data_IF_214945556032
#
_entry.id   IF_214945556032
#
_cell.length_a   1.000
_cell.length_b   1.000
_cell.length_c   1.000
_cell.angle_alpha   90.00
_cell.angle_beta   90.00
_cell.angle_gamma   90.00
#
_symmetry.space_group_name_H-M   'P 1'
#
loop_
_entity.id
_entity.type
_entity.pdbx_description
1 polymer ?
#
# COMPACT_ATOMS: atom_id res chain seq x y z
N UNK A 1 10.40 -24.33 27.04
CA UNK A 1 11.30 -25.61 26.45
C UNK A 1 10.31 -26.53 25.17
N UNK A 2 9.08 -25.71 25.38
CA UNK A 2 8.25 -27.00 24.25
C UNK A 2 8.34 -25.51 22.77
N UNK A 3 8.02 -24.60 22.72
CA UNK A 3 8.44 -23.89 21.90
C UNK A 3 9.34 -24.01 20.41
N UNK A 4 10.44 -24.60 21.06
CA UNK A 4 11.72 -25.21 20.36
C UNK A 4 10.87 -26.55 19.42
N UNK A 5 10.38 -27.30 19.35
CA UNK A 5 9.64 -28.72 19.11
C UNK A 5 8.83 -28.69 17.78
N UNK A 6 7.98 -26.97 17.87
CA UNK A 6 7.32 -26.80 16.38
C UNK A 6 8.23 -26.77 15.27
N UNK A 7 8.98 -25.76 15.14
CA UNK A 7 9.86 -25.47 13.96
C UNK A 7 10.63 -26.55 13.47
N UNK A 8 11.15 -27.42 14.13
CA UNK A 8 11.96 -28.43 13.80
C UNK A 8 10.80 -29.91 13.47
N UNK A 9 9.60 -29.94 13.87
CA UNK A 9 8.24 -30.99 13.12
C UNK A 9 8.00 -30.28 11.79
N UNK A 10 8.09 -29.18 11.20
CA UNK A 10 7.76 -28.63 10.41
C UNK A 10 7.94 -28.93 9.60
N UNK A 11 9.44 -28.59 9.29
CA UNK A 11 10.77 -28.79 8.44
C UNK A 11 11.00 -30.46 8.09
N UNK A 12 10.39 -31.25 9.36
CA UNK A 12 10.90 -32.37 8.98
C UNK A 12 9.72 -32.94 8.13
N UNK A 13 8.45 -32.71 8.41
CA UNK A 13 6.97 -33.22 7.41
C UNK A 13 7.34 -33.07 5.90
N UNK A 14 8.47 -32.06 5.67
CA UNK A 14 8.62 -31.48 3.71
C UNK A 14 9.18 -32.44 3.42
N UNK A 15 9.79 -33.58 4.32
CA UNK A 15 11.41 -34.59 3.66
C UNK A 15 10.41 -36.51 2.97
N UNK A 16 9.04 -36.64 4.00
CA UNK A 16 8.58 -37.93 3.72
C UNK A 16 7.41 -37.87 2.57
N UNK A 17 7.54 -38.28 1.33
CA UNK A 17 6.19 -38.82 1.23
C UNK A 17 6.00 -37.61 -0.47
N UNK A 18 6.87 -39.03 -1.44
CA UNK A 18 6.94 -39.59 -2.68
C UNK A 18 5.43 -39.37 -3.05
N UNK A 19 4.51 -38.53 -3.37
CA UNK A 19 3.38 -38.78 -3.92
C UNK A 19 3.06 -37.46 -3.82
N UNK A 20 2.98 -36.69 -5.55
CA UNK A 20 2.68 -35.37 -5.69
C UNK A 20 2.75 -34.89 -4.99
N UNK A 21 4.41 -34.05 -5.20
CA UNK A 21 4.93 -32.88 -3.84
C UNK A 21 4.10 -32.01 -4.83
N UNK A 22 3.19 -31.47 -3.78
CA UNK A 22 2.64 -29.85 -3.87
C UNK A 22 4.42 -28.95 -4.53
N UNK A 23 5.17 -28.67 -5.61
CA UNK A 23 6.29 -28.17 -4.95
C UNK A 23 6.21 -26.78 -4.23
N UNK A 24 6.34 -26.55 -3.10
CA UNK A 24 6.78 -25.67 -1.83
C UNK A 24 8.31 -25.15 -2.01
N UNK A 25 8.39 -24.12 -2.47
CA UNK A 25 9.02 -23.12 -2.19
C UNK A 25 9.38 -21.97 -1.06
N UNK A 26 10.47 -22.52 -0.15
CA UNK A 26 10.89 -21.06 0.55
C UNK A 26 11.50 -19.80 -0.19
N UNK A 27 10.87 -18.36 0.52
CA UNK A 27 11.43 -17.26 -0.68
C UNK A 27 11.62 -16.26 0.47
N UNK A 28 12.02 -15.02 0.10
CA UNK A 28 12.36 -14.22 0.92
C UNK A 28 13.22 -12.78 0.19
N UNK A 29 13.13 -11.82 0.69
CA UNK A 29 13.96 -10.35 0.69
C UNK A 29 14.73 -9.99 1.96
N UNK A 30 15.71 -9.25 1.90
CA UNK A 30 16.50 -8.70 2.82
C UNK A 30 16.32 -7.14 2.45
N UNK A 31 16.22 -5.89 3.08
CA UNK A 31 16.40 -4.68 2.28
C UNK A 31 16.59 -3.99 3.83
N UNK A 32 17.68 -3.45 3.82
CA UNK A 32 18.79 -2.67 4.98
C UNK A 32 18.77 -1.51 3.95
N UNK A 33 18.90 -0.36 4.81
CA UNK A 33 19.93 0.75 4.28
C UNK A 33 19.64 2.09 5.54
N UNK A 34 20.59 3.17 4.78
CA UNK A 34 20.53 4.46 5.27
C UNK A 34 19.49 5.27 5.12
N UNK A 35 18.85 6.00 6.01
CA UNK A 35 17.57 7.03 5.89
C UNK A 35 18.08 8.47 6.69
N UNK A 36 18.63 9.57 5.87
CA UNK A 36 18.30 11.11 6.25
C UNK A 36 17.07 11.85 5.84
N UNK A 37 16.24 12.07 7.17
CA UNK A 37 15.09 12.64 6.99
C UNK A 37 14.79 14.24 7.84
N UNK A 38 14.82 14.87 6.57
CA UNK A 38 14.53 16.63 7.41
C UNK A 38 13.25 16.96 7.45
N UNK A 39 12.46 17.51 8.91
CA UNK A 39 10.88 17.44 8.92
C UNK A 39 11.42 19.11 8.87
N UNK A 40 10.05 20.08 8.49
CA UNK A 40 9.99 21.20 8.99
C UNK A 40 8.35 21.52 8.96
N UNK A 41 8.00 22.05 9.92
CA UNK A 41 6.56 22.60 10.62
C UNK A 41 6.50 24.41 10.42
N UNK A 42 5.72 24.58 9.31
CA UNK A 42 5.47 25.91 9.27
C UNK A 42 7.19 26.66 9.69
N UNK A 43 7.18 27.47 10.41
CA UNK A 43 8.29 28.40 10.60
C UNK A 43 9.17 27.75 11.73
N UNK A 44 8.40 27.14 12.46
CA UNK A 44 9.50 25.97 13.50
C UNK A 44 10.24 25.45 12.66
N UNK A 45 12.01 25.49 13.50
CA UNK A 45 13.27 24.80 13.61
C UNK A 45 12.54 23.33 13.28
N UNK A 46 14.06 23.26 11.64
CA UNK A 46 13.41 21.77 10.94
C UNK A 46 13.90 20.59 12.36
N UNK A 47 13.63 19.58 12.04
CA UNK A 47 14.25 18.46 12.73
C UNK A 47 15.30 17.50 11.82
N UNK A 48 15.88 17.02 11.96
CA UNK A 48 17.24 15.89 11.63
C UNK A 48 17.25 14.89 12.04
N UNK A 49 16.91 13.76 11.08
CA UNK A 49 16.95 12.31 11.65
C UNK A 49 17.95 11.43 10.62
N UNK A 50 19.08 10.81 10.85
CA UNK A 50 19.33 10.00 10.67
C UNK A 50 19.11 9.02 11.51
N UNK A 51 18.88 7.23 10.36
CA UNK A 51 18.67 6.29 10.64
C UNK A 51 19.18 5.20 10.23
N UNK A 52 19.21 3.72 10.65
CA UNK A 52 18.87 2.46 9.68
C UNK A 52 17.64 2.25 9.29
N UNK A 53 17.10 1.66 8.42
CA UNK A 53 16.12 1.23 8.35
C UNK A 53 16.15 0.67 7.59
N UNK A 54 14.70 -0.60 7.78
CA UNK A 54 14.52 -1.52 7.22
C UNK A 54 13.32 -1.38 6.19
N UNK A 55 13.63 -1.94 5.12
CA UNK A 55 12.50 -2.15 3.99
C UNK A 55 12.69 -1.03 3.13
N UNK A 56 13.46 0.11 3.17
CA UNK A 56 13.17 1.51 2.64
C UNK A 56 12.78 1.27 1.08
N UNK A 57 13.56 0.47 0.01
CA UNK A 57 12.73 0.43 -1.24
C UNK A 57 11.83 -0.79 -1.05
N UNK A 58 12.51 -2.11 -0.72
CA UNK A 58 11.00 -2.90 -0.13
C UNK A 58 10.60 -3.55 0.79
N UNK A 59 9.73 -3.73 1.36
CA UNK A 59 9.41 -4.48 2.69
C UNK A 59 9.73 -5.79 2.80
N UNK A 60 10.68 -5.76 4.16
CA UNK A 60 11.04 -7.35 4.40
C UNK A 60 10.74 -8.53 4.34
N UNK A 61 10.38 -9.48 3.88
CA UNK A 61 10.00 -10.61 4.00
C UNK A 61 10.57 -12.12 3.96
N UNK A 62 9.74 -13.01 4.27
CA UNK A 62 10.04 -14.78 4.40
C UNK A 62 8.58 -15.29 3.46
N UNK A 63 8.74 -16.18 3.42
CA UNK A 63 7.30 -17.17 2.94
C UNK A 63 7.77 -18.64 2.64
N UNK A 64 6.24 -19.02 2.30
CA UNK A 64 6.09 -20.50 1.43
C UNK A 64 5.02 -20.26 0.93
N UNK A 65 5.20 -20.83 -0.21
CA UNK A 65 4.09 -20.90 -1.48
C UNK A 65 4.48 -22.63 -2.21
N UNK A 66 3.21 -22.57 -2.90
CA UNK A 66 2.82 -24.26 -3.03
C UNK A 66 2.04 -23.74 -3.88
N UNK A 67 1.65 -24.52 -4.30
CA UNK A 67 0.78 -25.47 -5.80
C UNK A 67 0.56 -26.83 -6.09
N UNK A 68 -0.87 -27.16 -6.68
CA UNK A 68 -1.21 -28.61 -7.16
C UNK A 68 -1.52 -28.58 -7.72
N UNK A 69 -1.69 -29.25 -9.19
CA UNK A 69 -2.32 -29.34 -10.32
C UNK A 69 -2.93 -30.56 -10.38
N UNK A 70 -4.64 -30.41 -10.33
CA UNK A 70 -5.50 -31.22 -9.74
C UNK A 70 -6.07 -31.63 -11.48
N UNK A 71 -5.41 -31.49 -12.49
CA UNK A 71 -6.03 -31.65 -14.07
C UNK A 71 -6.96 -31.12 -14.61
N UNK A 72 -6.89 -31.14 -15.93
CA UNK A 72 -8.06 -30.46 -16.59
C UNK A 72 -7.94 -28.66 -16.30
N UNK A 73 -6.48 -28.47 -15.98
CA UNK A 73 -6.79 -26.90 -15.84
C UNK A 73 -6.91 -26.27 -14.88
N UNK A 74 -7.28 -27.39 -13.72
CA UNK A 74 -7.79 -26.67 -12.23
C UNK A 74 -6.16 -27.06 -11.78
N UNK A 75 -5.75 -26.00 -10.91
CA UNK A 75 -5.15 -25.57 -9.63
C UNK A 75 -5.22 -25.23 -8.46
N UNK A 76 -4.90 -25.63 -7.26
CA UNK A 76 -4.95 -25.02 -6.36
C UNK A 76 -3.18 -24.69 -5.23
N UNK A 77 -3.77 -23.57 -4.73
CA UNK A 77 -2.09 -22.71 -4.35
C UNK A 77 -2.39 -22.46 -3.29
N UNK A 78 -1.09 -22.25 -2.58
CA UNK A 78 -1.34 -21.05 -1.35
C UNK A 78 -0.15 -20.09 -1.07
N UNK A 79 -0.14 -19.37 -0.70
CA UNK A 79 0.67 -18.23 0.03
C UNK A 79 0.93 -17.67 1.25
N UNK A 80 1.92 -18.32 2.03
CA UNK A 80 2.25 -17.94 3.87
C UNK A 80 3.43 -16.52 3.48
N UNK A 81 2.87 -15.58 3.92
CA UNK A 81 3.94 -14.41 3.66
C UNK A 81 4.41 -13.52 5.00
N UNK A 82 5.48 -13.61 5.92
CA UNK A 82 5.53 -12.91 7.15
C UNK A 82 6.99 -11.71 6.75
N UNK A 83 6.31 -10.76 7.31
CA UNK A 83 7.28 -9.54 7.31
C UNK A 83 7.80 -9.67 8.77
N UNK A 84 9.11 -8.83 8.42
CA UNK A 84 10.08 -8.35 9.55
C UNK A 84 10.69 -7.24 9.32
N UNK A 85 11.72 -6.69 10.60
CA UNK A 85 12.82 -5.89 10.50
C UNK A 85 13.86 -5.66 10.55
N UNK A 86 14.54 -5.84 9.49
CA UNK A 86 16.06 -6.21 8.97
C UNK A 86 16.79 -5.47 10.44
N UNK A 87 16.59 -4.54 10.46
CA UNK A 87 17.28 -3.60 11.72
C UNK A 87 16.83 -4.05 13.27
N UNK A 88 15.90 -4.61 13.46
CA UNK A 88 15.67 -4.87 14.84
C UNK A 88 15.30 -6.28 15.13
N UNK A 89 15.07 -6.55 13.82
CA UNK A 89 15.02 -8.54 14.29
C UNK A 89 13.60 -8.62 14.77
N UNK A 90 12.53 -7.65 14.82
CA UNK A 90 11.51 -7.73 14.94
C UNK A 90 9.99 -8.01 13.97
N UNK A 91 8.81 -8.54 14.54
CA UNK A 91 8.15 -9.37 13.47
C UNK A 91 7.10 -8.27 12.74
N UNK A 92 6.58 -8.15 11.99
CA UNK A 92 6.33 -7.11 11.06
C UNK A 92 4.84 -6.29 11.77
N UNK A 93 4.16 -7.06 12.37
CA UNK A 93 2.92 -7.06 13.05
C UNK A 93 2.57 -7.95 14.34
N UNK A 94 2.53 -7.59 15.22
CA UNK A 94 2.11 -8.37 16.54
C UNK A 94 1.10 -9.01 16.47
N UNK A 95 1.28 -9.94 17.20
CA UNK A 95 -0.26 -11.25 17.18
C UNK A 95 -0.70 -11.86 15.63
N UNK A 96 0.24 -11.09 14.23
CA UNK A 96 0.02 -11.84 12.94
C UNK A 96 1.21 -12.31 12.53
N UNK A 97 1.78 -13.72 12.27
CA UNK A 97 2.54 -14.51 11.71
C UNK A 97 2.72 -13.99 10.09
N UNK A 98 1.53 -14.04 9.84
CA UNK A 98 1.57 -13.92 8.16
C UNK A 98 0.95 -12.79 8.22
N UNK A 99 1.45 -11.72 8.31
CA UNK A 99 0.79 -10.10 8.49
C UNK A 99 0.59 -9.64 6.73
N UNK A 100 1.71 -10.31 6.07
CA UNK A 100 1.48 -9.81 4.62
C UNK A 100 0.83 -10.55 3.75
N UNK A 101 0.63 -11.96 3.99
CA UNK A 101 -0.10 -13.02 3.25
C UNK A 101 -0.47 -14.10 4.16
N UNK A 102 -1.73 -14.71 4.07
CA UNK A 102 -2.24 -15.66 4.20
C UNK A 102 -3.39 -16.20 3.29
N UNK A 103 -3.12 -16.94 2.40
CA UNK A 103 -3.71 -16.86 1.07
C UNK A 103 -3.83 -18.44 0.75
N UNK A 104 -5.34 -19.09 0.59
CA UNK A 104 -5.87 -20.03 -0.58
C UNK A 104 -6.62 -19.68 -2.03
N UNK A 105 -5.48 -19.84 -2.89
CA UNK A 105 -6.32 -19.55 -4.05
C UNK A 105 -6.58 -21.01 -5.26
N UNK A 106 -7.62 -20.61 -5.88
CA UNK A 106 -8.08 -21.84 -6.91
C UNK A 106 -7.98 -21.20 -8.14
N UNK A 107 -7.50 -21.99 -9.16
CA UNK A 107 -7.44 -21.45 -10.53
C UNK A 107 -8.06 -22.31 -11.79
N UNK A 108 -8.04 -21.97 -12.76
CA UNK A 108 -9.35 -22.40 -13.94
C UNK A 108 -9.14 -22.09 -15.04
N UNK A 109 -9.79 -22.36 -15.93
CA UNK A 109 -10.56 -21.53 -17.51
C UNK A 109 -10.89 -20.43 -16.92
N UNK A 110 -11.78 -20.84 -15.50
CA UNK A 110 -12.67 -19.39 -14.96
C UNK A 110 -12.08 -17.97 -14.21
N UNK A 111 -10.39 -18.24 -14.41
CA UNK A 111 -9.68 -17.22 -13.76
C UNK A 111 -9.40 -17.61 -12.08
N UNK A 112 -8.87 -17.03 -11.45
CA UNK A 112 -8.62 -17.27 -9.92
C UNK A 112 -9.46 -16.92 -8.95
N UNK A 113 -9.64 -17.77 -8.15
CA UNK A 113 -10.53 -17.21 -6.73
C UNK A 113 -9.31 -17.21 -5.54
N UNK A 114 -8.93 -15.95 -4.73
CA UNK A 114 -8.76 -15.79 -3.36
C UNK A 114 -8.85 -15.82 -2.50
N UNK A 115 -8.72 -16.33 -1.01
CA UNK A 115 -9.68 -16.44 -0.07
C UNK A 115 -8.36 -15.91 1.22
N UNK A 116 -8.65 -15.36 1.87
CA UNK A 116 -7.89 -15.42 3.62
C UNK A 116 -7.19 -13.81 3.39
N UNK A 117 -6.15 -13.66 4.12
CA UNK A 117 -5.53 -12.57 4.16
C UNK A 117 -4.22 -11.92 3.19
N UNK A 118 -4.80 -10.80 2.49
CA UNK A 118 -4.34 -10.30 1.12
C UNK A 118 -3.78 -9.19 0.72
N UNK A 119 -3.50 -8.42 -0.06
CA UNK A 119 -3.01 -6.86 -0.63
C UNK A 119 -4.55 -6.90 -1.27
N UNK A 120 -4.23 -5.26 -1.02
CA UNK A 120 -6.02 -4.75 -1.60
C UNK A 120 -5.58 -4.67 -3.10
N UNK A 121 -6.53 -4.98 -3.98
CA UNK A 121 -6.30 -5.25 -5.94
C UNK A 121 -6.06 -3.64 -5.92
N UNK A 122 -6.39 -2.45 -5.19
CA UNK A 122 -5.81 -1.10 -5.46
C UNK A 122 -4.19 -0.54 -4.94
N UNK A 123 -3.57 -1.92 -4.55
CA UNK A 123 -1.88 -1.86 -4.11
C UNK A 123 -1.48 -2.05 -4.58
N UNK A 124 -0.07 -2.06 -4.75
CA UNK A 124 0.94 -3.25 -5.05
C UNK A 124 1.20 -4.34 -4.58
N UNK A 125 0.46 -4.66 -3.18
CA UNK A 125 0.59 -5.66 -2.17
C UNK A 125 0.38 -7.24 -2.59
N UNK A 126 0.84 -8.11 -2.34
CA UNK A 126 0.56 -9.82 -2.32
C UNK A 126 0.87 -10.22 -3.83
N UNK A 127 -0.76 -11.46 -3.89
CA UNK A 127 -1.08 -12.19 -5.11
C UNK A 127 -1.85 -11.34 -5.97
N UNK A 128 -2.94 -10.55 -5.37
CA UNK A 128 -3.79 -9.72 -6.39
C UNK A 128 -3.60 -8.42 -6.38
N UNK A 129 -2.97 -7.42 -5.66
CA UNK A 129 -2.52 -6.13 -6.17
C UNK A 129 -2.18 -5.75 -7.00
N UNK A 130 -2.65 -4.87 -7.87
CA UNK A 130 -2.52 -4.69 -9.74
C UNK A 130 -2.31 -2.90 -9.91
N UNK A 131 -2.79 -2.25 -9.05
CA UNK A 131 -2.80 -0.70 -9.95
C UNK A 131 -2.01 -0.03 -9.39
N UNK A 132 -1.40 0.34 -7.73
CA UNK A 132 -0.28 0.96 -7.47
C UNK A 132 0.77 0.93 -8.40
N UNK A 133 1.37 -0.99 -8.72
CA UNK A 133 2.72 -1.02 -9.05
C UNK A 133 2.99 -0.83 -10.24
N UNK A 134 1.80 -0.31 -11.22
CA UNK A 134 1.50 -0.49 -12.89
C UNK A 134 1.63 1.18 -13.32
N UNK A 135 0.92 1.87 -12.25
CA UNK A 135 0.87 3.57 -12.42
C UNK A 135 2.02 4.54 -11.82
N UNK A 136 2.78 3.91 -11.72
CA UNK A 136 3.80 4.91 -10.58
C UNK A 136 5.34 3.91 -11.07
N UNK A 137 6.33 5.05 -11.32
CA UNK A 137 7.95 4.12 -11.07
C UNK A 137 8.16 3.46 -10.09
N UNK A 138 7.87 4.16 -8.93
CA UNK A 138 7.25 4.29 -7.45
C UNK A 138 7.00 2.94 -6.73
N UNK A 139 6.10 2.23 -7.50
CA UNK A 139 4.92 1.69 -6.79
C UNK A 139 4.95 0.23 -6.48
N UNK A 140 5.99 0.01 -6.66
CA UNK A 140 6.52 -1.65 -6.28
C UNK A 140 6.99 -1.59 -5.49
N UNK A 141 7.57 -0.48 -4.97
CA UNK A 141 8.73 -0.47 -3.70
C UNK A 141 9.03 1.00 -3.03
N UNK A 142 9.44 1.26 -2.34
CA UNK A 142 10.18 2.70 -1.75
C UNK A 142 9.02 3.19 -1.11
N UNK A 143 8.26 2.40 -0.34
CA UNK A 143 7.18 3.10 0.54
C UNK A 143 7.32 3.82 1.52
N UNK A 144 8.49 3.59 1.99
CA UNK A 144 9.42 4.58 2.60
C UNK A 144 9.93 5.95 2.46
N UNK A 145 9.71 6.04 0.86
CA UNK A 145 10.44 7.21 0.28
C UNK A 145 9.32 8.71 0.73
N UNK A 146 9.82 9.50 0.91
CA UNK A 146 9.43 10.73 1.40
C UNK A 146 8.10 11.08 0.10
N UNK A 147 7.31 11.63 0.59
CA UNK A 147 5.92 11.72 -0.98
C UNK A 147 5.27 10.47 -1.57
N UNK A 148 5.94 8.79 -1.22
CA UNK A 148 5.24 8.12 -1.53
C UNK A 148 3.72 7.82 -1.43
N UNK A 149 2.68 8.23 -2.60
CA UNK A 149 1.55 8.35 -2.54
C UNK A 149 1.15 9.22 -2.09
N UNK A 150 1.52 10.33 -1.93
CA UNK A 150 0.71 11.53 -0.70
C UNK A 150 -0.14 12.39 -1.40
N UNK A 151 -0.40 12.29 -3.02
CA UNK A 151 -1.17 13.02 -3.07
C UNK A 151 -2.32 12.24 -3.83
N UNK A 152 -2.84 10.97 -3.56
CA UNK A 152 -3.58 10.22 -3.23
C UNK A 152 -4.88 9.81 -2.12
N UNK A 153 -5.47 9.71 -1.79
CA UNK A 153 -5.83 8.97 -0.82
C UNK A 153 -5.87 7.70 -0.53
N UNK A 154 -5.62 6.98 0.63
CA UNK A 154 -5.42 5.75 0.55
C UNK A 154 -6.14 5.10 2.14
N UNK A 155 -6.40 3.45 1.21
CA UNK A 155 -6.99 2.56 2.32
C UNK A 155 -5.74 1.71 2.81
N UNK A 156 -6.09 0.74 3.97
CA UNK A 156 -5.31 -0.12 4.14
C UNK A 156 -5.21 -0.93 2.89
N UNK A 157 -3.37 -1.15 2.68
CA UNK A 157 -2.67 -1.75 2.01
C UNK A 157 -2.94 -3.30 1.72
N UNK A 158 -3.79 -4.15 3.37
CA UNK A 158 -3.96 -5.44 3.46
C UNK A 158 -5.29 -5.30 4.18
N UNK A 159 -6.20 -6.16 3.79
CA UNK A 159 -6.93 -7.04 4.64
C UNK A 159 -7.39 -8.42 5.17
N UNK A 160 -7.91 -8.57 5.97
CA UNK A 160 -8.37 -10.35 6.43
C UNK A 160 -9.77 -10.03 6.07
N UNK A 161 -10.09 -11.38 6.11
CA UNK A 161 -11.39 -12.20 5.26
C UNK A 161 -11.60 -11.55 4.13
N UNK A 162 -10.69 -11.39 3.27
CA UNK A 162 -10.95 -10.94 1.69
C UNK A 162 -11.21 -12.12 1.18
N UNK A 163 -12.08 -11.91 0.05
CA UNK A 163 -12.06 -12.56 -1.39
C UNK A 163 -11.42 -11.95 -2.10
N UNK A 164 -11.00 -12.58 -3.37
CA UNK A 164 -10.73 -11.81 -4.87
C UNK A 164 -11.09 -12.80 -5.53
N UNK A 165 -11.49 -12.31 -6.92
CA UNK A 165 -11.39 -12.57 -7.95
C UNK A 165 -10.58 -11.83 -9.15
N UNK A 166 -9.72 -12.77 -9.60
CA UNK A 166 -9.18 -12.25 -11.08
C UNK A 166 -9.56 -13.17 -12.51
N UNK A 167 -9.97 -12.56 -13.67
CA UNK A 167 -10.27 -13.00 -14.52
C UNK A 167 -9.72 -13.77 -15.43
N UNK A 168 -9.58 -14.49 -16.09
CA UNK A 168 -8.73 -15.01 -17.50
C UNK A 168 -8.37 -14.00 -18.20
N UNK A 169 -7.00 -13.59 -19.05
CA UNK A 169 -7.16 -11.83 -19.88
C UNK A 169 -7.82 -12.46 -21.56
N UNK A 170 -8.83 -11.77 -20.99
CA UNK A 170 -10.43 -11.96 -22.47
C UNK A 170 -9.41 -10.54 -23.58
N UNK A 171 -9.00 -11.16 -24.63
CA UNK A 171 -8.25 -9.78 -25.73
C UNK A 171 -7.12 -9.30 -25.07
N UNK A 172 -6.97 -8.16 -24.50
CA UNK A 172 -6.25 -7.18 -23.96
C UNK A 172 -6.44 -6.61 -22.34
N UNK A 173 -7.91 -7.56 -21.59
CA UNK A 173 -8.85 -7.06 -20.60
C UNK A 173 -8.42 -8.38 -19.67
N UNK A 174 -7.90 -7.81 -18.51
CA UNK A 174 -8.05 -8.62 -17.17
C UNK A 174 -8.64 -8.02 -15.88
N UNK A 175 -10.04 -8.53 -15.59
CA UNK A 175 -10.72 -7.85 -14.18
C UNK A 175 -10.25 -8.28 -13.27
N UNK A 176 -10.12 -7.59 -12.29
CA UNK A 176 -10.21 -7.76 -10.58
C UNK A 176 -11.26 -7.28 -9.89
N UNK A 177 -11.74 -8.21 -9.02
CA UNK A 177 -13.15 -7.86 -7.99
C UNK A 177 -12.33 -8.21 -6.64
N UNK A 178 -12.77 -7.48 -5.47
CA UNK A 178 -12.78 -8.04 -4.38
C UNK A 178 -13.52 -7.36 -3.27
N UNK A 179 -13.72 -8.10 -2.15
CA UNK A 179 -14.59 -7.83 -0.90
C UNK A 179 -13.97 -8.18 0.21
N UNK A 180 -13.89 -7.84 0.94
CA UNK A 180 -13.83 -7.92 2.84
C UNK A 180 -14.80 -8.05 3.24
N UNK A 181 -14.61 -9.09 4.45
CA UNK A 181 -15.84 -9.30 5.57
C UNK A 181 -15.60 -8.52 6.75
N UNK A 182 -14.47 -7.79 6.69
CA UNK A 182 -13.96 -6.66 8.00
C UNK A 182 -12.59 -7.38 8.58
N UNK A 183 -12.43 -7.11 8.80
CA UNK A 183 -10.58 -6.93 9.81
C UNK A 183 -10.79 -7.28 11.44
N UNK A 184 -12.52 -6.96 12.06
CA UNK A 184 -12.46 -7.59 13.42
C UNK A 184 -13.14 -8.61 13.42
N UNK A 185 -13.60 -8.98 14.67
CA UNK A 185 -14.40 -10.07 14.98
C UNK A 185 -15.23 -10.86 13.92
N UNK A 186 -15.15 -12.30 13.98
CA UNK A 186 -15.95 -12.68 12.62
C UNK A 186 -17.50 -12.11 13.52
N UNK A 187 -18.34 -11.90 12.52
CA UNK A 187 -20.15 -11.82 12.80
C UNK A 187 -20.53 -10.28 13.29
N UNK A 188 -19.38 -8.94 13.46
CA UNK A 188 -20.28 -8.09 14.02
C UNK A 188 -20.50 -7.27 12.61
N UNK A 189 -21.76 -6.70 12.77
CA UNK A 189 -22.34 -5.96 11.87
C UNK A 189 -21.65 -4.38 11.48
N UNK A 190 -20.39 -3.85 12.66
CA UNK A 190 -20.07 -2.87 12.45
C UNK A 190 -18.30 -2.86 12.28
N UNK A 191 -18.40 -3.80 11.33
CA UNK A 191 -16.71 -4.04 10.94
C UNK A 191 -16.85 -3.28 9.02
N UNK A 192 -16.04 -2.72 9.26
CA UNK A 192 -15.38 -1.72 7.87
C UNK A 192 -15.79 -2.76 6.86
N UNK A 193 -16.21 -2.86 5.37
CA UNK A 193 -16.20 -3.45 4.22
C UNK A 193 -15.76 -2.81 3.61
N UNK A 194 -14.67 -3.33 2.77
CA UNK A 194 -14.22 -2.95 1.50
C UNK A 194 -14.64 -3.44 0.24
N UNK A 195 -15.37 -2.86 -0.60
CA UNK A 195 -15.51 -3.24 -2.24
C UNK A 195 -14.84 -2.91 -3.53
N UNK A 196 -14.20 -3.58 -3.93
CA UNK A 196 -13.30 -2.94 -5.34
C UNK A 196 -13.10 -3.69 -6.14
N UNK A 197 -13.44 -3.03 -7.45
CA UNK A 197 -13.71 -3.17 -9.21
C UNK A 197 -12.54 -2.51 -9.99
N UNK A 198 -11.94 -3.41 -10.59
CA UNK A 198 -10.52 -2.60 -11.49
C UNK A 198 -10.49 -3.51 -12.85
N UNK A 199 -9.77 -3.37 -13.95
CA UNK A 199 -9.78 -3.73 -14.98
C UNK A 199 -8.18 -3.08 -15.36
N UNK A 200 -7.66 -4.09 -16.19
CA UNK A 200 -6.11 -3.43 -16.65
C UNK A 200 -6.42 -4.10 -18.34
N UNK A 201 -5.97 -3.05 -19.04
CA UNK A 201 -6.21 -3.31 -20.53
C UNK A 201 -4.59 -3.21 -21.28
N UNK A 202 -3.68 -4.44 -21.45
CA UNK A 202 -2.85 -4.60 -22.17
C UNK A 202 -2.52 -4.06 -24.26
N UNK A 203 -2.10 -3.06 -24.59
CA UNK A 203 -1.96 -3.21 -25.95
C UNK A 203 -0.49 -2.95 -26.27
N UNK A 204 0.48 -4.15 -26.05
CA UNK A 204 1.40 -4.14 -26.35
C UNK A 204 2.70 -2.54 -25.35
N UNK A 205 2.69 -1.39 -26.46
CA UNK A 205 3.71 -0.73 -25.44
C UNK A 205 2.56 0.66 -24.23
N UNK A 206 1.21 0.18 -24.30
CA UNK A 206 0.29 0.70 -23.96
C UNK A 206 0.06 -0.11 -22.85
N UNK A 207 -0.42 0.12 -21.87
CA UNK A 207 -0.98 -0.18 -20.60
C UNK A 207 -1.57 1.12 -19.77
N UNK A 208 -3.16 0.15 -19.60
CA UNK A 208 -4.22 1.04 -19.29
C UNK A 208 -5.21 0.22 -17.86
N UNK A 209 -5.13 1.38 -16.77
CA UNK A 209 -5.51 0.82 -15.58
C UNK A 209 -7.11 1.82 -15.51
N UNK A 210 -8.30 0.65 -15.01
CA UNK A 210 -8.78 1.93 -14.10
C UNK A 210 -9.20 0.76 -12.40
N UNK A 211 -9.68 1.71 -11.64
CA UNK A 211 -10.39 0.87 -10.49
C UNK A 211 -11.21 1.54 -9.67
N UNK A 212 -12.19 1.27 -9.33
CA UNK A 212 -13.22 2.07 -8.54
C UNK A 212 -13.36 1.00 -7.14
N UNK A 213 -13.12 2.05 -5.82
CA UNK A 213 -13.28 1.29 -4.17
C UNK A 213 -14.36 1.80 -3.59
N UNK A 214 -14.75 0.89 -2.86
CA UNK A 214 -15.83 2.07 -1.83
C UNK A 214 -15.61 0.93 -0.35
N UNK A 215 -15.39 2.05 0.57
CA UNK A 215 -15.25 1.22 1.69
C UNK A 215 -16.53 2.14 2.50
N UNK A 216 -17.33 0.86 2.93
CA UNK A 216 -18.38 0.96 3.77
C UNK A 216 -17.82 0.95 5.19
N UNK A 217 -17.85 2.48 5.91
CA UNK A 217 -17.69 2.91 7.12
C UNK A 217 -18.29 2.27 8.28
N UNK A 218 -17.82 1.40 8.85
CA UNK A 218 -19.21 1.23 10.37
C UNK A 218 -18.17 0.87 11.64
N UNK A 219 -16.81 0.82 11.54
CA UNK A 219 -16.08 0.71 13.09
C UNK A 219 -15.52 1.92 13.28
N UNK A 220 -16.00 2.00 14.60
CA UNK A 220 -15.46 3.39 15.16
C UNK A 220 -14.57 2.78 16.45
N UNK A 221 -13.37 3.58 16.32
CA UNK A 221 -11.89 2.97 17.52
C UNK A 221 -12.62 3.28 18.77
N UNK A 222 -13.48 4.02 19.16
CA UNK A 222 -13.84 4.06 20.52
C UNK A 222 -15.48 4.23 20.67
N UNK A 223 -15.79 2.74 20.79
CA UNK A 223 -17.15 2.22 21.02
C UNK A 223 -18.35 3.35 22.44
N UNK A 224 -17.32 3.95 23.46
CA UNK A 224 -17.80 4.80 24.13
C UNK A 224 -18.81 6.18 23.72
N UNK A 225 -18.51 6.45 22.83
CA UNK A 225 -19.20 8.14 23.10
C UNK A 225 -19.61 8.42 21.26
N UNK A 226 -20.33 7.17 20.52
CA UNK A 226 -20.71 7.47 18.71
C UNK A 226 -21.44 6.48 18.14
N UNK A 227 -22.69 7.16 17.92
CA UNK A 227 -23.58 6.28 17.06
C UNK A 227 -22.92 6.03 15.49
N UNK A 228 -23.06 4.80 15.08
CA UNK A 228 -22.45 4.41 14.14
C UNK A 228 -22.97 5.14 12.85
N UNK A 229 -24.10 5.45 12.97
CA UNK A 229 -25.16 6.35 11.68
C UNK A 229 -24.34 7.58 10.80
N UNK A 230 -23.19 7.83 11.96
CA UNK A 230 -22.66 9.42 11.39
C UNK A 230 -21.08 9.59 10.61
N UNK A 231 -20.68 8.40 9.75
CA UNK A 231 -19.55 7.67 9.51
C UNK A 231 -19.97 7.92 7.64
N UNK A 232 -19.17 8.99 7.17
CA UNK A 232 -19.37 8.76 5.38
C UNK A 232 -18.86 7.70 5.06
N UNK A 233 -19.73 6.92 4.17
CA UNK A 233 -18.80 5.71 3.47
C UNK A 233 -17.96 6.41 2.15
N UNK A 234 -16.64 5.86 2.00
CA UNK A 234 -15.96 6.82 1.32
C UNK A 234 -15.83 5.36 0.17
N UNK A 235 -15.41 6.30 -1.15
CA UNK A 235 -15.29 5.64 -2.12
C UNK A 235 -13.95 6.91 -3.38
N UNK A 236 -13.12 6.01 -3.99
CA UNK A 236 -12.14 6.42 -4.92
C UNK A 236 -12.35 5.64 -6.07
N UNK A 237 -11.94 6.53 -6.99
CA UNK A 237 -12.20 6.11 -8.56
C UNK A 237 -10.90 6.53 -9.13
N UNK A 238 -10.20 5.44 -9.90
CA UNK A 238 -8.83 5.59 -9.76
C UNK A 238 -8.54 5.45 -11.48
N UNK A 239 -7.85 6.70 -12.47
CA UNK A 239 -7.37 5.74 -14.07
C UNK A 239 -5.82 6.10 -13.30
N UNK A 240 -5.26 5.26 -14.22
CA UNK A 240 -3.81 5.19 -14.68
C UNK A 240 -3.61 3.98 -15.81
N UNK A 241 -1.90 4.64 -16.31
CA UNK A 241 -1.69 3.55 -17.43
C UNK A 241 -0.39 3.83 -17.49
N UNK A 242 0.19 3.35 -18.36
CA UNK A 242 2.10 3.62 -18.92
C UNK A 242 2.02 3.31 -20.41
N UNK A 243 3.69 3.64 -21.16
CA UNK A 243 3.76 3.59 -22.29
C UNK A 243 5.29 3.48 -22.25
N UNK A 244 5.40 2.28 -22.70
CA UNK A 244 7.00 2.06 -23.13
C UNK A 244 7.77 2.52 -24.25
N UNK A 245 8.28 3.44 -24.24
CA UNK A 245 9.28 4.00 -25.67
C UNK A 245 10.43 3.36 -26.03
N UNK A 246 10.59 2.59 -25.08
CA UNK A 246 11.79 1.87 -25.43
C UNK A 246 12.81 2.48 -24.46
N UNK A 247 13.10 3.37 -24.88
CA UNK A 247 14.44 4.18 -24.04
C UNK A 247 13.75 4.87 -22.68
N UNK A 248 12.60 4.27 -22.76
CA UNK A 248 11.64 5.15 -21.51
C UNK A 248 10.37 4.72 -21.59
N UNK A 249 10.18 4.41 -20.03
CA UNK A 249 8.23 4.21 -19.83
C UNK A 249 7.91 5.24 -18.90
N UNK A 250 6.81 5.79 -19.63
CA UNK A 250 6.29 7.27 -18.47
C UNK A 250 4.90 6.73 -17.99
N UNK A 251 4.83 7.21 -16.83
CA UNK A 251 3.19 6.93 -16.27
C UNK A 251 2.91 8.48 -15.79
N UNK A 252 1.41 8.11 -16.13
CA UNK A 252 0.56 8.64 -15.21
C UNK A 252 -1.22 7.89 -14.59
N UNK A 253 -1.17 8.59 -13.68
CA UNK A 253 -1.85 8.25 -12.84
C UNK A 253 -3.00 9.95 -12.42
N UNK A 254 -4.35 9.36 -12.02
CA UNK A 254 -5.25 10.45 -11.37
C UNK A 254 -6.25 9.87 -10.53
N UNK A 255 -6.42 10.40 -9.27
CA UNK A 255 -7.44 9.47 -8.31
C UNK A 255 -8.38 10.83 -7.83
N UNK A 256 -9.92 10.70 -8.29
CA UNK A 256 -10.64 11.31 -7.08
C UNK A 256 -10.88 10.30 -6.28
N UNK A 257 -11.40 11.46 -5.09
CA UNK A 257 -11.88 10.16 -3.58
C UNK A 257 -12.77 11.32 -2.94
N UNK A 258 -14.03 10.50 -2.08
CA UNK A 258 -14.66 11.02 -1.60
C UNK A 258 -15.20 10.01 0.10
N UNK A 259 -14.90 11.29 1.07
CA UNK A 259 -14.97 10.78 2.58
C UNK A 259 -13.53 9.76 2.99
N UNK A 260 -12.61 10.13 1.89
CA UNK A 260 -11.31 9.34 1.93
C UNK A 260 -11.09 9.31 3.66
N UNK A 261 -10.50 8.14 4.11
CA UNK A 261 -10.11 8.28 5.33
C UNK A 261 -8.63 8.98 5.78
N UNK A 262 -7.79 8.75 4.72
CA UNK A 262 -5.91 9.14 5.11
C UNK A 262 -6.08 9.60 3.25
N UNK A 263 -5.41 11.15 3.34
CA UNK A 263 -4.73 11.93 2.38
C UNK A 263 -3.81 12.54 2.78
N UNK A 264 -2.23 13.03 1.89
CA UNK A 264 -1.16 13.82 2.25
C UNK A 264 -0.26 13.43 3.15
N UNK A 265 -0.62 11.89 3.90
CA UNK A 265 -0.21 11.88 5.08
C UNK A 265 -0.67 12.00 6.56
N UNK A 266 -2.10 12.22 6.05
CA UNK A 266 -2.67 12.86 7.67
C UNK A 266 -3.85 12.07 7.53
N UNK A 267 -4.10 11.33 8.85
CA UNK A 267 -4.78 10.43 8.69
C UNK A 267 -6.38 11.09 9.57
N UNK A 268 -7.53 10.77 8.92
CA UNK A 268 -8.64 11.48 9.24
C UNK A 268 -8.96 10.83 10.78
N UNK A 269 -9.10 12.01 11.51
CA UNK A 269 -9.28 11.89 13.26
C UNK A 269 -10.42 11.89 13.31
N UNK A 270 -11.04 10.46 14.03
CA UNK A 270 -12.53 10.25 13.87
C UNK A 270 -12.88 10.45 15.44
N UNK A 271 -11.91 10.80 16.55
CA UNK A 271 -11.90 11.24 17.68
C UNK A 271 -11.31 11.72 18.54
N UNK A 272 -11.21 13.40 18.84
CA UNK A 272 -11.29 14.25 19.70
C UNK A 272 -12.03 14.53 20.66
N UNK A 273 -12.84 14.33 21.62
CA UNK A 273 -13.95 15.45 22.16
C UNK A 273 -12.94 16.10 22.69
N UNK A 274 -12.98 17.35 22.64
CA UNK A 274 -13.21 18.41 23.48
C UNK A 274 -15.05 18.87 23.78
N UNK A 275 -14.96 18.44 24.90
CA UNK A 275 -16.27 18.49 25.67
C UNK A 275 -16.84 19.88 24.69
N UNK A 276 -17.83 19.40 24.23
CA UNK A 276 -18.67 20.71 23.03
C UNK A 276 -18.60 20.96 21.88
N UNK A 277 -17.47 20.39 21.38
CA UNK A 277 -17.32 19.92 20.13
C UNK A 277 -17.10 18.58 19.21
N UNK A 278 -17.78 18.56 18.69
CA UNK A 278 -17.84 17.12 17.85
C UNK A 278 -16.90 17.33 16.63
N UNK A 279 -15.66 16.79 16.24
CA UNK A 279 -14.69 16.94 15.22
C UNK A 279 -14.20 15.77 14.51
N UNK A 280 -15.42 15.20 13.45
CA UNK A 280 -15.28 14.75 12.14
C UNK A 280 -14.76 15.41 10.58
N UNK A 281 -13.35 14.14 10.56
CA UNK A 281 -13.16 14.87 9.00
C UNK A 281 -12.72 13.69 8.32
N UNK A 282 -13.01 13.76 7.04
CA UNK A 282 -12.51 13.23 6.48
C UNK A 282 -11.96 13.96 4.85
N UNK A 283 -11.75 13.39 3.85
CA UNK A 283 -11.01 13.91 3.15
C UNK A 283 -11.90 13.70 1.76
N UNK A 284 -11.84 15.09 1.07
CA UNK A 284 -12.46 14.62 -0.44
C UNK A 284 -11.76 15.29 -1.71
N UNK A 285 -11.76 14.91 -2.66
CA UNK A 285 -10.27 16.01 -3.65
C UNK A 285 -9.98 14.84 -4.19
N UNK A 286 -8.80 15.14 -5.24
CA UNK A 286 -8.66 14.87 -6.09
C UNK A 286 -6.49 14.79 -6.12
N UNK A 287 -6.36 13.75 -6.54
CA UNK A 287 -4.89 13.51 -7.19
C UNK A 287 -4.01 13.27 -7.95
N UNK A 288 -2.90 13.67 -8.92
CA UNK A 288 -2.71 13.47 -10.01
C UNK A 288 -0.91 13.13 -9.96
N UNK A 289 -0.31 12.39 -11.11
CA UNK A 289 0.80 11.94 -10.84
C UNK A 289 1.44 11.79 -12.10
N UNK A 290 2.52 11.82 -12.35
CA UNK A 290 3.66 11.92 -13.37
C UNK A 290 4.90 11.34 -13.30
N UNK A 291 5.38 10.05 -13.85
CA UNK A 291 6.80 9.93 -13.71
C UNK A 291 6.78 8.71 -14.74
N UNK A 292 8.54 9.00 -14.91
CA UNK A 292 9.45 7.80 -15.60
C UNK A 292 10.34 6.94 -15.24
N UNK A 293 10.79 5.59 -15.88
CA UNK A 293 11.69 5.22 -15.72
C UNK A 293 12.76 5.07 -16.84
N UNK A 294 13.87 5.22 -17.01
CA UNK A 294 14.84 5.06 -18.07
C UNK A 294 15.57 4.30 -17.77
N UNK A 295 16.37 3.50 -18.66
CA UNK A 295 17.54 2.40 -18.34
C UNK A 295 18.86 3.90 -18.52
N UNK A 296 19.68 3.50 -17.66
CA UNK A 296 20.96 4.45 -17.35
C UNK A 296 22.41 3.68 -17.06
N UNK A 297 23.19 3.37 -17.88
CA UNK A 297 23.73 2.35 -16.88
C UNK A 297 23.40 1.03 -17.42
N UNK A 298 24.21 0.38 -16.24
CA UNK A 298 23.98 -0.94 -15.72
C UNK A 298 22.45 -1.21 -15.39
N UNK A 299 22.14 0.31 -14.70
CA UNK A 299 20.78 0.47 -13.74
C UNK A 299 19.89 0.90 -14.39
N UNK A 300 19.05 1.51 -13.30
CA UNK A 300 17.44 2.23 -14.08
C UNK A 300 17.39 3.16 -13.35
N UNK A 301 16.89 4.40 -13.87
CA UNK A 301 16.80 6.10 -12.81
C UNK A 301 15.33 6.03 -12.96
N UNK A 302 14.32 6.45 -11.84
CA UNK A 302 13.24 6.43 -11.36
C UNK A 302 13.19 8.47 -11.25
N UNK A 303 11.37 9.30 -11.68
CA UNK A 303 11.45 10.10 -11.28
C UNK A 303 10.16 10.01 -11.19
N UNK A 304 9.21 10.73 -10.05
CA UNK A 304 8.06 11.27 -10.52
C UNK A 304 7.51 12.14 -9.93
N UNK A 305 6.77 13.14 -9.86
CA UNK A 305 6.41 14.40 -9.36
C UNK A 305 4.30 14.01 -8.96
N UNK A 306 3.86 14.63 -8.46
CA UNK A 306 2.42 14.66 -8.64
C UNK A 306 2.30 15.78 -7.63
N UNK A 307 0.81 16.19 -7.53
CA UNK A 307 0.01 17.23 -7.23
C UNK A 307 -1.36 16.53 -6.47
N UNK A 308 -1.88 16.96 -5.52
CA UNK A 308 -3.24 16.27 -5.25
C UNK A 308 -3.69 17.51 -4.22
N UNK A 309 -5.43 17.85 -4.21
CA UNK A 309 -5.84 18.55 -3.66
C UNK A 309 -6.74 17.90 -2.90
N UNK A 310 -7.22 18.10 -1.20
CA UNK A 310 -8.09 17.01 -0.59
C UNK A 310 -8.58 18.59 0.53
N UNK A 311 -10.18 18.17 0.31
CA UNK A 311 -10.99 19.41 1.02
C UNK A 311 -11.18 18.83 2.36
N UNK A 312 -10.89 19.22 3.34
CA UNK A 312 -11.49 18.45 4.99
C UNK A 312 -12.88 18.97 4.95
N UNK A 313 -13.99 17.77 5.16
CA UNK A 313 -15.01 17.15 5.46
C UNK A 313 -15.19 17.56 7.03
N UNK A 314 -15.30 18.89 7.43
CA UNK A 314 -15.44 19.13 9.00
C UNK A 314 -17.02 19.05 9.59
N UNK A 315 -17.96 18.39 10.24
CA UNK A 315 -19.36 18.78 10.70
C UNK A 315 -19.62 19.53 11.30
N UNK A 316 -18.94 21.12 11.56
CA UNK A 316 -19.13 21.96 12.00
C UNK A 316 -19.29 23.29 10.76
N UNK A 317 -20.48 23.97 10.68
CA UNK A 317 -20.92 24.47 9.75
C UNK A 317 -20.15 26.00 8.83
N UNK A 318 -18.61 26.22 9.42
CA UNK A 318 -18.33 27.30 8.90
C UNK A 318 -16.21 27.70 8.76
N UNK A 319 -16.25 26.42 8.20
CA UNK A 319 -14.78 26.62 7.97
C UNK A 319 -14.69 25.26 6.96
N UNK A 320 -14.27 25.54 5.39
CA UNK A 320 -13.50 25.05 4.53
C UNK A 320 -11.94 24.85 4.89
N UNK A 321 -11.82 23.62 4.97
CA UNK A 321 -10.49 23.81 4.93
C UNK A 321 -9.73 23.10 3.64
N UNK A 322 -8.52 23.52 3.34
CA UNK A 322 -8.28 22.05 2.44
C UNK A 322 -6.91 22.31 2.49
N UNK A 323 -6.36 20.86 2.08
CA UNK A 323 -4.85 20.75 2.27
C UNK A 323 -4.44 20.42 0.51
N UNK A 324 -3.40 20.99 0.43
CA UNK A 324 -2.69 21.08 -1.15
C UNK A 324 -1.16 20.40 -0.62
N UNK A 325 -0.71 19.51 -1.34
CA UNK A 325 0.40 18.01 -1.38
C UNK A 325 1.15 17.77 -2.82
N UNK A 326 1.99 18.25 -2.51
CA UNK A 326 2.98 18.22 -3.80
C UNK A 326 4.42 17.55 -3.39
N UNK A 327 4.31 16.71 -4.11
CA UNK A 327 5.37 15.41 -4.08
C UNK A 327 6.73 15.46 -5.36
N UNK A 328 8.24 15.06 -4.94
CA UNK A 328 8.69 15.10 -6.43
C UNK A 328 9.54 13.68 -5.58
N UNK A 329 10.62 12.98 -6.43
CA UNK A 329 10.64 11.68 -5.79
C UNK A 329 12.00 11.59 -6.72
N UNK A 330 12.85 10.87 -6.40
CA UNK A 330 14.31 10.23 -7.90
C UNK A 330 14.64 9.08 -7.29
N UNK A 331 14.72 8.30 -7.97
CA UNK A 331 15.59 6.90 -7.55
C UNK A 331 16.59 6.92 -8.36
N UNK A 332 17.42 5.44 -7.89
CA UNK A 332 18.46 4.84 -9.10
C UNK A 332 18.61 3.31 -8.48
N UNK A 333 18.60 2.44 -9.21
CA UNK A 333 18.69 1.26 -8.64
C UNK A 333 19.67 0.84 -9.61
N UNK A 334 20.53 -0.09 -8.60
CA UNK A 334 21.77 -1.11 -9.68
C UNK A 334 22.00 -2.50 -9.45
N UNK A 335 21.66 -2.93 -10.42
CA UNK A 335 21.58 -4.70 -10.15
C UNK A 335 23.53 -4.75 -9.81
N UNK A 336 23.58 -5.52 -8.92
CA UNK A 336 24.86 -6.31 -8.81
C UNK A 336 24.86 -7.91 -9.47
N UNK A 337 23.66 -8.19 -8.97
CA UNK A 337 23.26 -10.12 -9.66
C UNK A 337 21.44 -9.70 -9.81
N UNK A 338 20.93 -10.59 -10.36
CA UNK A 338 19.69 -10.78 -10.57
C UNK A 338 19.08 -10.99 -9.30
N UNK A 339 19.79 -11.44 -7.84
CA UNK A 339 19.35 -11.59 -6.65
C UNK A 339 19.30 -9.80 -5.83
N UNK A 340 20.43 -9.20 -6.17
CA UNK A 340 20.84 -8.11 -4.96
C UNK A 340 20.98 -6.92 -5.86
N UNK A 341 20.22 -5.97 -5.40
CA UNK A 341 20.11 -4.46 -5.86
C UNK A 341 20.95 -3.63 -4.99
N UNK A 342 22.16 -2.43 -5.38
CA UNK A 342 21.83 -1.59 -4.88
C UNK A 342 21.15 -0.13 -5.21
N UNK A 343 20.76 0.10 -3.89
CA UNK A 343 19.66 1.45 -4.38
C UNK A 343 20.00 3.05 -3.57
N UNK A 344 19.58 3.93 -4.33
CA UNK A 344 19.55 5.67 -4.27
C UNK A 344 18.27 6.17 -4.20
N UNK A 345 17.59 6.87 -3.46
CA UNK A 345 16.41 8.09 -4.00
C UNK A 345 16.41 9.09 -2.66
N UNK A 346 16.03 9.96 -3.51
CA UNK A 346 15.25 11.17 -2.51
C UNK A 346 13.95 11.48 -3.01
N UNK A 347 13.74 11.75 -1.84
CA UNK A 347 12.03 12.27 -1.92
C UNK A 347 12.07 13.48 -1.20
N UNK A 348 10.76 14.65 -2.00
CA UNK A 348 10.33 16.10 -1.58
C UNK A 348 8.95 15.85 -1.17
N UNK A 349 8.24 16.36 -0.04
CA UNK A 349 6.69 16.37 0.26
C UNK A 349 6.38 17.80 0.64
N UNK A 350 5.71 18.32 0.50
CA UNK A 350 5.15 19.70 0.77
C UNK A 350 3.80 19.46 1.13
N UNK A 351 2.87 19.45 2.14
CA UNK A 351 1.50 19.33 2.27
C UNK A 351 0.89 21.16 3.16
N UNK A 352 0.64 21.79 1.83
CA UNK A 352 0.30 23.31 3.07
C UNK A 352 -1.25 22.86 3.22
N UNK A 353 -1.45 23.79 4.42
CA UNK A 353 -2.91 23.40 4.78
C UNK A 353 -3.43 24.88 4.96
N UNK A 354 -4.90 25.46 4.29
CA UNK A 354 -5.31 26.38 4.25
C UNK A 354 -6.40 26.41 5.67
N UNK A 355 -6.03 28.16 6.71
CA UNK A 355 -6.81 28.09 7.95
C UNK A 355 -6.86 27.23 8.76
N UNK A 356 -5.97 26.90 9.97
CA UNK A 356 -6.35 26.86 11.34
C UNK A 356 -6.82 25.52 11.56
N UNK A 357 -5.88 24.32 11.18
CA UNK A 357 -6.24 23.00 12.10
C UNK A 357 -5.48 23.40 13.71
N UNK A 358 -6.61 23.22 14.08
CA UNK A 358 -6.05 24.06 15.72
C UNK A 358 -5.24 22.94 16.07
N UNK A 359 -3.58 23.50 16.31
CA UNK A 359 -2.70 22.03 17.09
C UNK A 359 -3.39 21.95 18.73
N UNK A 360 -2.92 21.45 19.50
CA UNK A 360 -3.15 20.95 21.04
C UNK A 360 -3.22 22.30 21.58
N UNK A 361 -2.26 23.28 21.10
CA UNK A 361 -2.18 24.91 21.80
C UNK A 361 -2.90 25.97 21.37
N UNK A 362 -4.39 25.75 20.13
CA UNK A 362 -5.48 26.84 20.05
C UNK A 362 -4.85 27.67 19.12
N UNK A 363 -3.40 27.51 18.63
CA UNK A 363 -2.47 28.75 17.36
C UNK A 363 -3.37 27.90 15.87
N UNK A 364 -4.60 29.03 15.40
CA UNK A 364 -5.13 29.08 14.63
C UNK A 364 -3.32 29.45 13.28
N UNK A 365 -3.27 29.38 12.35
CA UNK A 365 -2.06 29.46 11.29
C UNK A 365 -2.19 28.52 10.42
N UNK A 366 -1.79 29.02 8.79
CA UNK A 366 -1.35 28.13 7.82
C UNK A 366 -0.38 27.71 8.30
N UNK A 367 0.24 26.31 8.20
CA UNK A 367 0.92 25.33 7.98
C UNK A 367 1.60 24.83 6.92
N UNK A 368 2.72 24.67 6.56
CA UNK A 368 3.43 24.06 5.58
C UNK A 368 3.98 22.30 6.65
N UNK A 369 3.74 21.49 5.94
CA UNK A 369 4.88 20.55 6.58
C UNK A 369 5.43 19.81 4.92
N UNK A 370 6.38 20.13 5.41
CA UNK A 370 7.75 19.78 4.28
C UNK A 370 8.40 18.89 4.78
N UNK A 371 8.91 17.39 4.43
CA UNK A 371 9.53 16.98 4.39
C UNK A 371 10.53 16.35 3.58
N UNK A 372 11.94 16.43 3.13
CA UNK A 372 12.73 16.50 2.43
C UNK A 372 13.66 14.94 2.75
N UNK A 373 13.80 13.54 2.05
CA UNK A 373 14.42 12.38 2.23
C UNK A 373 15.81 11.98 1.51
N UNK A 374 16.69 11.57 2.05
CA UNK A 374 17.61 11.21 1.08
C UNK A 374 18.00 9.63 1.93
N UNK A 375 17.85 8.38 1.10
CA UNK A 375 17.88 7.30 1.26
C UNK A 375 19.18 6.06 0.46
N UNK A 376 19.27 5.23 0.96
CA UNK A 376 20.64 4.31 0.02
C UNK A 376 20.45 3.05 0.71
N UNK A 377 20.50 2.53 0.51
CA UNK A 377 20.49 0.44 0.92
C UNK A 377 20.94 -0.21 -0.29
N UNK A 378 20.86 -1.89 0.15
CA UNK A 378 21.20 -3.23 -0.36
C UNK A 378 19.77 -3.74 -0.14
N UNK A 379 19.43 -4.39 -1.26
CA UNK A 379 18.23 -5.46 -1.38
C UNK A 379 18.97 -6.61 -1.87
N UNK A 380 18.69 -7.53 -1.36
CA UNK A 380 18.91 -8.83 -1.61
C UNK A 380 17.83 -10.29 -1.49
N UNK A 381 17.47 -11.04 -2.26
CA UNK A 381 16.17 -11.95 -2.51
C UNK A 381 17.04 -13.05 -2.39
N UNK A 382 16.15 -14.33 -1.80
CA UNK A 382 16.75 -15.63 -1.75
C UNK A 382 15.64 -16.42 -2.07
#
# INVERSE_FOLDING_TARGET
MQKKLIAVAVLGACVAGSAFAANVDVYGRIDTGLSYVHEKIGDQAGTDKLSMDSGLSSGNRWGLKGSEDLGNGYQVGFVLESGFSSDTGAIGEEGKLFNREATLRVSGPFGSIYAGRMGRIGSDAGSVGFYAGSVSPFGSGWGKMAGHFAVTANYDTRYSNALAYVSPKVGPVTVYAQYTMGNATENESGDDRLFSLGAQADFGALQVLGLVEYLNKKSVADTTVYDDSQYDDSYTINLGGSYDFSVAKVFLAGQYFKAAPNYAGMKANYAKHVEGEEWRYSFDGFGVNVGATAPIGAGQFLVSAGYGKGDLNIDTKDAKRSADAYIIQVGYTYPFSKRTNLYAGAGYMQTSMEDGITNTDNTTSDKDFKTTQVMFGLLHKF
#
